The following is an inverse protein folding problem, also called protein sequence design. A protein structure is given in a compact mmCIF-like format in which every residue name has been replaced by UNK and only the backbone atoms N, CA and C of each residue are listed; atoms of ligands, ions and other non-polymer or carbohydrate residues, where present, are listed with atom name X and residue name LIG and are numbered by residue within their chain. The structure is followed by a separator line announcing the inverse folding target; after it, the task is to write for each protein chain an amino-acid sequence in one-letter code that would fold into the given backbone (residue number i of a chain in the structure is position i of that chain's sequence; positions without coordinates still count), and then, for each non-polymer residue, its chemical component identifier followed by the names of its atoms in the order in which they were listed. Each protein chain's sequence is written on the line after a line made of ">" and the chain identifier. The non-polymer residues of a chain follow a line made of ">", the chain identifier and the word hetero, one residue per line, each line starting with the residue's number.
data_IF_047293235247
#
_entry.id   IF_047293235247
#
_cell.length_a   1.000
_cell.length_b   1.000
_cell.length_c   1.000
_cell.angle_alpha   90.00
_cell.angle_beta   90.00
_cell.angle_gamma   90.00
#
_symmetry.space_group_name_H-M   'P 1'
#
loop_
_entity.id
_entity.type
_entity.pdbx_description
1 polymer ?
#
# COMPACT_ATOMS: atom_id res chain seq x y z
N UNK A 1 15.12 22.21 -1.34
CA UNK A 1 14.82 21.52 -2.92
C UNK A 1 14.92 22.84 -3.96
N UNK A 2 15.40 23.01 -4.31
CA UNK A 2 15.47 24.08 -5.65
C UNK A 2 14.64 23.72 -6.74
N UNK A 3 13.97 24.84 -7.72
CA UNK A 3 13.01 25.22 -8.25
C UNK A 3 13.41 23.68 -9.39
N UNK A 4 14.84 23.58 -9.75
CA UNK A 4 15.07 22.73 -10.70
C UNK A 4 14.57 21.38 -10.46
N UNK A 5 14.93 21.02 -9.56
CA UNK A 5 14.87 19.29 -8.42
C UNK A 5 13.33 19.33 -8.40
N UNK A 6 12.34 20.39 -7.94
CA UNK A 6 11.00 20.22 -7.74
C UNK A 6 10.94 20.05 -9.44
N UNK A 7 11.05 21.12 -10.58
CA UNK A 7 10.76 20.27 -12.07
C UNK A 7 10.49 19.06 -12.56
N UNK A 8 11.77 18.30 -12.21
CA UNK A 8 12.35 17.67 -12.00
C UNK A 8 11.26 16.36 -11.91
N UNK A 9 11.44 16.24 -10.65
CA UNK A 9 9.91 15.66 -10.12
C UNK A 9 8.97 15.50 -10.43
N UNK A 10 8.27 16.31 -10.81
CA UNK A 10 6.71 16.78 -11.23
C UNK A 10 6.79 16.06 -12.69
N UNK A 11 7.78 16.01 -13.41
CA UNK A 11 7.63 16.00 -15.06
C UNK A 11 7.93 14.29 -14.69
N UNK A 12 8.98 13.68 -13.72
CA UNK A 12 8.71 12.42 -13.56
C UNK A 12 7.55 12.01 -13.23
N UNK A 13 6.72 12.51 -12.14
CA UNK A 13 5.39 11.99 -12.09
C UNK A 13 4.53 12.24 -12.91
N UNK A 14 4.60 12.86 -14.14
CA UNK A 14 3.21 13.20 -15.07
C UNK A 14 3.74 12.36 -15.79
N UNK A 15 4.96 11.90 -16.23
CA UNK A 15 5.56 10.18 -17.06
C UNK A 15 4.93 9.10 -16.32
N UNK A 16 5.13 8.68 -15.14
CA UNK A 16 4.83 7.75 -14.38
C UNK A 16 3.02 7.65 -14.82
N UNK A 17 2.41 8.49 -14.35
CA UNK A 17 0.79 9.20 -14.30
C UNK A 17 0.35 8.25 -16.30
N UNK A 18 1.09 8.75 -16.82
CA UNK A 18 1.10 8.34 -18.40
C UNK A 18 0.62 6.69 -18.32
N UNK A 19 1.96 6.68 -17.74
CA UNK A 19 2.34 4.97 -17.91
C UNK A 19 1.46 4.13 -16.78
N UNK A 20 1.44 4.64 -16.36
CA UNK A 20 0.41 3.68 -15.29
C UNK A 20 -1.06 3.60 -15.69
N UNK A 21 -2.10 5.14 -16.37
CA UNK A 21 -2.98 5.06 -16.68
C UNK A 21 -3.38 4.13 -17.95
N UNK A 22 -1.70 4.11 -18.80
CA UNK A 22 -1.78 3.00 -19.84
C UNK A 22 -1.44 1.31 -19.37
N UNK A 23 -0.96 1.07 -18.83
CA UNK A 23 -0.83 -0.62 -17.87
C UNK A 23 -2.58 -0.56 -17.40
N UNK A 24 -3.06 0.16 -16.51
CA UNK A 24 -4.15 0.02 -16.10
C UNK A 24 -5.62 -0.04 -16.84
N UNK A 25 -5.70 0.60 -18.28
CA UNK A 25 -6.60 0.33 -19.03
C UNK A 25 -6.70 -0.51 -19.87
N UNK A 26 -8.54 -1.68 -19.70
CA UNK A 26 -8.41 -2.44 -20.36
C UNK A 26 -7.93 -3.62 -19.25
N UNK A 27 -7.40 -3.47 -18.36
CA UNK A 27 -6.42 -4.36 -17.45
C UNK A 27 -7.65 -5.57 -16.78
N UNK A 28 -8.98 -5.34 -16.55
CA UNK A 28 -10.01 -6.24 -16.14
C UNK A 28 -10.47 -7.13 -17.39
N UNK A 29 -10.03 -6.95 -18.42
CA UNK A 29 -10.22 -7.89 -19.65
C UNK A 29 -8.69 -8.69 -19.94
N UNK A 30 -7.65 -8.35 -19.15
CA UNK A 30 -6.33 -9.08 -19.36
C UNK A 30 -5.79 -10.02 -18.14
N UNK A 31 -6.37 -9.16 -16.94
CA UNK A 31 -5.48 -9.85 -15.68
C UNK A 31 -6.52 -10.86 -15.24
N UNK A 32 -6.16 -11.80 -14.74
CA UNK A 32 -6.54 -12.64 -13.48
C UNK A 32 -6.37 -12.48 -12.59
N UNK A 33 -7.25 -12.66 -11.24
CA UNK A 33 -7.65 -11.32 -9.93
C UNK A 33 -7.34 -12.73 -9.20
N UNK A 34 -6.22 -12.44 -8.14
CA UNK A 34 -6.00 -12.71 -7.08
C UNK A 34 -6.81 -12.43 -5.76
N UNK A 35 -8.04 -13.33 -5.51
CA UNK A 35 -8.73 -13.15 -4.45
C UNK A 35 -8.07 -13.92 -3.03
N UNK A 36 -7.51 -14.39 -3.03
CA UNK A 36 -6.71 -15.26 -1.54
C UNK A 36 -5.23 -14.88 -1.39
N UNK A 37 -4.62 -14.55 -0.31
CA UNK A 37 -3.30 -14.57 -0.27
C UNK A 37 -2.86 -15.01 1.36
N UNK A 38 -1.63 -15.47 1.33
CA UNK A 38 -0.99 -15.97 2.55
C UNK A 38 -0.88 -15.12 3.69
N UNK A 39 -0.89 -14.98 4.60
CA UNK A 39 -0.59 -13.72 5.60
C UNK A 39 -0.22 -14.60 6.86
N UNK A 40 0.72 -13.93 7.35
CA UNK A 40 1.48 -14.44 8.53
C UNK A 40 0.16 -15.02 9.73
N UNK A 41 0.78 -15.96 10.60
CA UNK A 41 -0.01 -15.81 12.24
C UNK A 41 -0.69 -14.65 12.53
N UNK A 42 -0.74 -13.91 13.94
CA UNK A 42 -1.31 -12.93 14.21
C UNK A 42 -1.14 -13.27 15.63
N UNK A 43 0.33 -12.80 16.03
CA UNK A 43 0.59 -12.26 17.56
C UNK A 43 -0.55 -11.90 18.30
N UNK A 44 -0.27 -11.71 19.64
CA UNK A 44 -0.87 -10.78 20.83
C UNK A 44 -0.93 -9.10 20.48
N UNK A 45 -2.29 -8.65 20.40
CA UNK A 45 -2.54 -6.99 20.35
C UNK A 45 -2.18 -6.96 18.26
N UNK A 46 -2.57 -8.47 17.58
CA UNK A 46 -2.26 -7.98 16.53
C UNK A 46 -0.63 -7.59 15.44
N UNK A 47 0.37 -8.15 15.90
CA UNK A 47 1.63 -8.14 15.44
C UNK A 47 1.44 -9.01 14.82
N UNK A 48 2.28 -9.08 13.43
CA UNK A 48 3.04 -10.42 12.54
C UNK A 48 3.33 -11.41 13.51
N UNK A 49 3.02 -12.53 13.53
CA UNK A 49 3.53 -13.55 14.57
C UNK A 49 5.10 -13.52 14.38
N UNK A 50 5.93 -14.85 15.10
CA UNK A 50 7.54 -15.33 15.03
C UNK A 50 7.55 -14.89 13.15
N UNK A 51 8.39 -14.62 12.79
CA UNK A 51 8.73 -13.92 11.47
C UNK A 51 8.75 -15.69 10.56
N UNK A 52 8.10 -15.79 9.30
CA UNK A 52 7.97 -16.64 8.74
C UNK A 52 7.10 -17.94 9.10
N UNK A 53 6.11 -18.33 10.13
CA UNK A 53 5.00 -18.78 10.27
C UNK A 53 3.63 -18.23 9.65
N UNK A 54 2.96 -18.68 8.87
CA UNK A 54 1.78 -18.19 8.16
C UNK A 54 0.54 -18.86 8.95
N UNK A 55 -0.71 -18.10 8.52
CA UNK A 55 -1.94 -18.51 9.07
C UNK A 55 -2.11 -20.13 8.08
N UNK A 56 -2.91 -21.02 8.45
CA UNK A 56 -3.10 -21.99 8.14
C UNK A 56 -4.03 -21.65 6.79
N UNK A 57 -5.06 -20.85 7.21
CA UNK A 57 -6.04 -20.25 6.30
C UNK A 57 -5.29 -18.95 5.48
N UNK A 58 -5.59 -18.88 3.71
CA UNK A 58 -5.54 -17.75 3.39
C UNK A 58 -6.34 -16.88 3.83
N UNK A 59 -6.23 -15.35 3.74
CA UNK A 59 -6.84 -14.00 4.01
C UNK A 59 -7.85 -13.73 2.64
N UNK A 60 -9.17 -14.06 2.65
CA UNK A 60 -9.71 -13.91 0.87
C UNK A 60 -10.31 -12.98 1.49
N UNK A 61 -9.94 -11.63 0.09
CA UNK A 61 -10.46 -10.42 0.29
C UNK A 61 -11.88 -9.94 -0.15
N UNK A 62 -12.45 -11.21 -0.93
CA UNK A 62 -13.84 -11.32 -1.64
C UNK A 62 -15.41 -11.16 -0.43
N UNK A 63 -14.67 -11.52 1.21
CA UNK A 63 -15.40 -11.67 2.30
C UNK A 63 -15.96 -9.98 2.78
N UNK A 64 -14.93 -9.33 2.70
CA UNK A 64 -14.87 -7.66 2.45
C UNK A 64 -15.03 -6.93 1.33
N UNK A 65 -14.91 -7.13 0.25
CA UNK A 65 -15.69 -6.58 -0.90
C UNK A 65 -16.88 -6.97 -0.76
N UNK A 66 -18.19 -7.82 -0.29
CA UNK A 66 -19.10 -7.86 -0.08
C UNK A 66 -18.97 -9.35 -1.80
N UNK A 67 -18.47 -10.25 -1.88
CA UNK A 67 -18.63 -11.06 -2.93
C UNK A 67 -17.39 -11.05 -4.33
N UNK A 68 -17.68 -12.22 -4.73
CA UNK A 68 -16.58 -11.73 -6.48
C UNK A 68 -17.76 -11.17 -7.34
N UNK A 69 -18.09 -10.21 -7.15
CA UNK A 69 -18.53 -9.48 -8.41
C UNK A 69 -17.72 -8.68 -9.34
N UNK A 70 -18.13 -9.19 -10.79
CA UNK A 70 -18.09 -7.79 -11.69
C UNK A 70 -17.17 -6.56 -11.71
N UNK A 71 -17.48 -5.66 -10.50
CA UNK A 71 -16.81 -4.57 -10.38
C UNK A 71 -15.77 -4.54 -9.29
N UNK A 72 -16.16 -5.68 -8.09
CA UNK A 72 -15.03 -5.88 -7.44
C UNK A 72 -13.79 -6.75 -8.23
N UNK A 73 -13.44 -7.39 -9.24
CA UNK A 73 -13.22 -8.29 -9.96
C UNK A 73 -12.52 -7.02 -10.96
N UNK A 74 -13.21 -5.84 -11.84
CA UNK A 74 -12.65 -5.09 -12.28
C UNK A 74 -11.84 -4.00 -11.14
N UNK A 75 -12.16 -4.33 -10.48
CA UNK A 75 -11.14 -2.87 -9.06
C UNK A 75 -10.07 -3.76 -9.36
N UNK A 76 -9.63 -4.85 -8.42
CA UNK A 76 -8.50 -5.91 -8.18
C UNK A 76 -7.78 -5.87 -9.37
N UNK A 77 -8.10 -6.31 -10.27
CA UNK A 77 -7.95 -6.38 -11.91
C UNK A 77 -6.59 -4.88 -12.03
N UNK A 78 -7.22 -4.03 -12.22
CA UNK A 78 -6.91 -2.75 -12.11
C UNK A 78 -5.96 -2.42 -11.61
N UNK A 79 -6.25 -2.26 -9.93
CA UNK A 79 -5.06 -2.59 -9.12
C UNK A 79 -3.68 -3.66 -8.67
N UNK A 80 -4.03 -4.35 -9.80
CA UNK A 80 -2.83 -5.51 -9.80
C UNK A 80 -2.02 -4.72 -10.85
N UNK A 81 -2.54 -4.19 -11.88
CA UNK A 81 -2.07 -3.97 -12.58
C UNK A 81 -0.87 -2.92 -12.29
N UNK A 82 -1.54 -1.54 -11.30
CA UNK A 82 -0.34 -0.83 -10.85
C UNK A 82 0.71 -1.59 -10.04
N UNK A 83 0.12 -2.88 -9.33
CA UNK A 83 1.27 -3.25 -8.68
C UNK A 83 2.06 -3.61 -9.29
N UNK A 84 1.74 -4.64 -10.19
CA UNK A 84 2.83 -5.22 -11.58
C UNK A 84 3.73 -3.98 -12.56
N UNK A 85 2.85 -2.84 -12.70
CA UNK A 85 3.96 -1.82 -13.09
C UNK A 85 5.05 -1.46 -12.11
N UNK A 86 4.35 -1.40 -11.04
CA UNK A 86 5.40 -0.80 -9.97
C UNK A 86 6.23 -1.73 -9.83
N UNK A 87 6.33 -2.98 -9.31
CA UNK A 87 7.47 -3.87 -9.46
C UNK A 87 8.67 -3.61 -10.19
N UNK A 88 7.77 -3.67 -11.80
CA UNK A 88 8.84 -4.00 -13.19
C UNK A 88 10.04 -2.56 -13.01
N UNK A 89 8.95 -1.30 -12.23
CA UNK A 89 9.89 -0.26 -12.61
C UNK A 89 10.16 0.26 -11.01
N UNK A 90 10.29 -0.07 -10.02
CA UNK A 90 10.59 0.07 -8.86
C UNK A 90 11.96 -0.52 -8.01
N UNK A 91 12.78 -0.24 -7.59
CA UNK A 91 13.81 -1.49 -6.94
C UNK A 91 13.31 -1.80 -5.41
N UNK A 92 12.13 -1.51 -5.15
CA UNK A 92 11.42 -2.06 -3.74
C UNK A 92 10.69 -3.37 -3.93
N UNK A 93 11.17 -3.81 -2.27
CA UNK A 93 11.23 -5.10 -2.35
C UNK A 93 9.70 -5.61 -1.86
N UNK A 94 8.91 -4.90 -1.53
CA UNK A 94 7.22 -5.02 -0.78
C UNK A 94 6.66 -3.73 -1.83
N UNK A 95 5.14 -4.02 -1.99
CA UNK A 95 4.46 -3.11 -2.16
C UNK A 95 2.85 -3.37 -2.04
N UNK A 96 2.38 -2.59 -1.65
CA UNK A 96 0.91 -2.85 -1.16
C UNK A 96 0.22 -1.40 -1.38
N UNK A 97 -1.35 -1.98 -1.68
CA UNK A 97 -2.29 -0.82 -1.90
C UNK A 97 -3.48 -1.38 -1.37
N UNK A 98 -3.73 -0.42 -0.39
CA UNK A 98 -5.12 -0.34 1.08
C UNK A 98 -6.34 0.35 0.46
N UNK A 99 -7.14 -0.33 0.94
CA UNK A 99 -8.51 0.55 0.85
C UNK A 99 -8.98 0.89 2.54
N UNK A 100 -9.07 1.82 2.73
CA UNK A 100 -10.23 1.76 4.08
C UNK A 100 -11.66 1.02 3.81
N UNK A 101 -11.87 0.32 5.09
CA UNK A 101 -13.14 -0.22 4.77
C UNK A 101 -13.34 -0.70 6.31
N UNK A 102 -14.99 -1.13 6.56
CA UNK A 102 -15.65 -2.12 7.81
C UNK A 102 -14.81 -3.22 7.53
N UNK A 103 -14.79 -3.99 8.58
CA UNK A 103 -14.25 -5.13 8.48
C UNK A 103 -15.96 -5.98 8.52
N UNK A 104 -16.12 -7.61 8.79
CA UNK A 104 -17.19 -8.12 9.69
C UNK A 104 -17.28 -8.01 10.98
N UNK A 105 -16.81 -7.53 11.83
CA UNK A 105 -16.58 -7.35 13.19
C UNK A 105 -17.03 -5.76 12.96
N UNK A 106 -17.53 -5.19 12.01
CA UNK A 106 -17.59 -3.74 12.07
C UNK A 106 -16.66 -2.51 12.54
N UNK A 107 -15.50 -3.25 12.34
CA UNK A 107 -14.34 -1.87 12.71
C UNK A 107 -13.37 -1.98 11.68
N UNK A 108 -12.97 -0.56 11.76
CA UNK A 108 -12.74 0.15 10.28
C UNK A 108 -11.00 -0.16 10.49
N UNK A 109 -10.70 -0.57 8.76
CA UNK A 109 -9.34 -1.12 9.17
C UNK A 109 -9.28 -0.24 7.36
N UNK A 110 -7.81 -1.14 7.56
CA UNK A 110 -7.00 -0.40 5.87
C UNK A 110 -6.59 -1.81 5.57
N UNK A 111 -7.64 -2.60 4.40
CA UNK A 111 -7.66 -3.70 3.81
C UNK A 111 -6.88 -3.81 2.58
N UNK A 112 -5.69 -4.53 2.27
CA UNK A 112 -4.49 -5.22 1.19
C UNK A 112 -5.67 -5.71 0.04
N UNK A 113 -5.34 -4.68 -0.66
CA UNK A 113 -6.14 -5.61 -2.22
C UNK A 113 -5.27 -5.52 -3.28
N UNK A 114 -4.21 -5.26 -3.28
CA UNK A 114 -2.86 -5.68 -4.14
C UNK A 114 -1.66 -5.57 -4.04
N UNK A 115 -0.66 -6.27 -3.88
CA UNK A 115 0.56 -6.03 -3.51
C UNK A 115 1.48 -7.14 -4.14
N UNK A 116 2.84 -7.06 -4.48
CA UNK A 116 3.93 -7.68 -4.77
C UNK A 116 4.78 -8.08 -2.86
N UNK A 117 5.84 -9.07 -2.95
CA UNK A 117 6.64 -9.01 -2.15
C UNK A 117 6.29 -10.62 -0.90
N UNK A 118 6.95 -10.32 -0.09
CA UNK A 118 6.80 -11.10 1.04
C UNK A 118 5.13 -11.24 1.82
N UNK A 119 4.53 -12.56 2.33
CA UNK A 119 3.40 -12.67 2.93
C UNK A 119 3.62 -11.40 4.23
N UNK A 120 2.70 -10.56 3.98
CA UNK A 120 2.37 -9.47 5.35
C UNK A 120 0.97 -9.29 5.50
N UNK A 121 0.39 -8.61 6.73
CA UNK A 121 -0.48 -8.70 7.07
C UNK A 121 -1.43 -8.37 6.16
N UNK A 122 -3.47 -8.86 6.01
CA UNK A 122 -4.32 -8.14 5.60
C UNK A 122 -4.65 -6.95 5.53
N UNK A 123 -4.91 -6.65 7.11
CA UNK A 123 -5.58 -5.43 7.20
C UNK A 123 -4.97 -4.92 8.97
N UNK A 124 -5.03 -3.45 8.66
CA UNK A 124 -4.40 -2.63 9.72
C UNK A 124 -5.63 -2.07 10.47
N UNK A 125 -5.96 -2.38 11.78
CA UNK A 125 -7.00 -1.95 12.61
C UNK A 125 -6.69 0.18 12.75
N UNK A 126 -7.44 0.91 12.22
CA UNK A 126 -7.93 2.08 12.44
C UNK A 126 -7.93 2.94 13.42
N UNK A 127 -7.03 2.21 14.78
CA UNK A 127 -7.38 2.59 15.80
C UNK A 127 -6.39 3.46 16.45
N UNK A 128 -6.44 3.99 17.59
CA UNK A 128 -5.40 5.25 18.02
C UNK A 128 -4.32 4.30 18.59
N UNK A 129 -4.42 3.04 19.19
CA UNK A 129 -3.57 2.56 19.66
C UNK A 129 -2.87 1.82 18.58
N UNK A 130 -3.39 1.29 17.96
CA UNK A 130 -3.07 0.93 16.85
C UNK A 130 -1.67 1.61 16.08
N UNK A 131 -2.07 2.95 15.65
CA UNK A 131 -1.74 3.81 15.03
C UNK A 131 -0.28 4.39 15.89
N UNK A 132 -0.38 4.06 17.22
CA UNK A 132 1.06 4.44 17.89
C UNK A 132 1.84 3.52 17.79
N UNK A 133 1.84 2.51 17.57
CA UNK A 133 2.88 1.20 16.61
C UNK A 133 2.90 1.15 15.28
N UNK A 134 2.14 1.27 14.56
CA UNK A 134 1.70 1.25 13.06
C UNK A 134 2.07 2.41 12.06
N UNK A 135 3.12 2.14 11.43
CA UNK A 135 3.37 3.49 10.00
C UNK A 135 1.51 3.41 9.24
N UNK A 136 1.44 2.10 8.59
CA UNK A 136 0.31 2.01 7.86
C UNK A 136 -1.34 3.20 8.43
N UNK A 137 -1.27 2.41 9.68
CA UNK A 137 -2.26 2.86 10.70
C UNK A 137 -2.44 4.49 11.37
N UNK A 138 -1.10 4.85 11.44
CA UNK A 138 -0.45 6.32 12.18
C UNK A 138 -1.39 7.29 10.15
N UNK A 139 -0.80 6.61 9.10
CA UNK A 139 -0.92 7.25 7.89
C UNK A 139 -2.69 7.47 7.51
N UNK A 140 -3.19 6.55 7.60
CA UNK A 140 -4.75 5.86 7.96
C UNK A 140 -5.52 7.00 8.47
N UNK A 141 -4.95 7.00 9.55
CA UNK A 141 -5.75 7.79 10.28
C UNK A 141 -5.79 9.66 10.33
N UNK A 142 -4.28 9.76 10.21
CA UNK A 142 -3.62 10.87 9.89
C UNK A 142 -3.57 11.81 8.87
N UNK A 143 -3.68 10.92 7.90
CA UNK A 143 -3.62 11.56 6.17
C UNK A 143 -2.22 12.30 5.62
N UNK A 144 -0.91 11.82 6.89
CA UNK A 144 0.20 12.31 6.51
C UNK A 144 1.02 11.48 5.83
N UNK A 145 1.58 11.82 5.02
CA UNK A 145 2.53 10.64 4.53
C UNK A 145 3.63 10.41 5.68
N UNK A 146 4.60 9.22 5.21
CA UNK A 146 5.59 9.27 6.01
C UNK A 146 6.70 8.39 5.23
N UNK A 147 7.76 8.87 5.26
CA UNK A 147 9.07 8.47 4.39
C UNK A 147 9.92 7.92 5.20
N UNK A 148 10.53 6.93 5.01
CA UNK A 148 11.49 7.24 6.57
C UNK A 148 12.81 6.18 5.32
N UNK A 149 13.68 6.76 5.45
CA UNK A 149 14.89 6.50 4.38
C UNK A 149 15.77 5.50 4.88
N UNK A 150 15.83 5.35 6.46
CA UNK A 150 16.78 4.83 7.44
C UNK A 150 16.10 4.51 8.23
N UNK A 151 15.25 3.38 8.49
CA UNK A 151 14.18 2.42 9.54
C UNK A 151 15.37 2.56 10.57
N UNK A 152 16.28 1.37 11.02
CA UNK A 152 17.48 1.50 12.12
C UNK A 152 17.49 2.65 12.94
N UNK A 153 17.79 3.94 12.00
CA UNK A 153 18.29 5.37 12.63
C UNK A 153 16.91 6.12 12.99
N UNK A 154 15.75 5.69 12.44
CA UNK A 154 14.07 6.25 13.05
C UNK A 154 13.93 5.22 14.11
N UNK A 155 14.15 4.44 14.70
CA UNK A 155 14.13 3.61 15.37
C UNK A 155 14.85 4.10 16.73
N UNK A 156 16.14 4.03 16.43
CA UNK A 156 16.71 4.60 17.57
C UNK A 156 16.41 6.32 18.08
N UNK A 157 15.94 6.79 17.18
CA UNK A 157 15.52 8.49 17.44
C UNK A 157 13.78 8.63 18.51
N UNK A 158 13.79 6.66 18.76
CA UNK A 158 12.35 6.77 19.06
C UNK A 158 10.95 6.81 18.50
N UNK A 159 11.26 6.39 17.11
CA UNK A 159 10.05 6.71 15.96
C UNK A 159 9.62 4.78 16.28
N UNK A 160 7.77 5.54 16.13
CA UNK A 160 7.20 4.44 15.88
C UNK A 160 7.72 3.26 14.86
N UNK A 161 7.79 2.32 15.10
CA UNK A 161 7.73 1.30 13.75
C UNK A 161 7.58 -0.22 13.98
N UNK A 162 6.15 -1.07 13.15
CA UNK A 162 5.95 -2.08 13.34
C UNK A 162 7.04 -2.92 12.52
N UNK A 163 8.19 -3.67 12.96
CA UNK A 163 8.98 -4.40 11.69
C UNK A 163 8.18 -6.08 11.37
N UNK A 164 7.66 -5.86 10.41
CA UNK A 164 7.10 -7.45 10.64
C UNK A 164 7.64 -7.92 9.34
N UNK A 165 9.00 -7.52 8.61
CA UNK A 165 10.54 -8.02 7.92
C UNK A 165 11.66 -7.34 8.54
N UNK A 166 12.59 -7.88 9.19
CA UNK A 166 14.01 -7.04 9.00
C UNK A 166 14.29 -6.88 8.96
N UNK A 167 14.34 -7.13 7.59
CA UNK A 167 14.84 -6.60 5.69
C UNK A 167 14.35 -5.67 5.75
N UNK A 168 13.79 -4.81 6.29
CA UNK A 168 13.53 -3.81 5.95
C UNK A 168 14.23 -2.40 6.55
N UNK A 169 14.56 -1.61 5.14
CA UNK A 169 15.64 -0.54 5.64
C UNK A 169 15.45 0.97 5.59
N UNK A 170 14.12 0.93 4.24
CA UNK A 170 13.20 2.07 4.34
C UNK A 170 11.66 1.47 3.85
N UNK A 171 11.37 2.60 4.03
CA UNK A 171 9.87 2.44 3.84
C UNK A 171 8.94 4.01 3.34
N UNK A 172 8.41 3.83 2.36
CA UNK A 172 7.13 4.93 1.47
C UNK A 172 5.99 4.79 1.89
N UNK A 173 4.71 5.48 2.81
CA UNK A 173 3.64 5.18 2.94
C UNK A 173 2.86 6.48 2.46
N UNK A 174 1.92 6.63 1.60
CA UNK A 174 0.98 7.62 1.18
C UNK A 174 -0.14 7.23 1.26
N UNK A 175 -0.73 8.67 2.32
CA UNK A 175 -2.23 8.57 1.89
C UNK A 175 -3.21 8.87 0.77
N UNK A 176 -4.08 8.12 0.81
CA UNK A 176 -4.99 8.27 -0.86
C UNK A 176 -6.11 8.75 -0.84
N UNK A 177 -5.96 10.26 -1.28
CA UNK A 177 -7.84 10.98 -1.13
C UNK A 177 -8.38 10.97 -2.20
N UNK A 178 -9.80 10.40 -1.66
CA UNK A 178 -10.97 10.79 -2.37
C UNK A 178 -11.24 12.53 -3.58
N UNK A 179 -11.87 12.80 -4.39
CA UNK A 179 -12.14 14.29 -4.48
C UNK A 179 -12.61 14.88 -3.93
N UNK A 180 -13.93 14.05 -2.96
CA UNK A 180 -13.96 14.54 -2.03
C UNK A 180 -13.09 15.50 -0.57
N UNK A 181 -11.74 14.95 -0.45
CA UNK A 181 -10.74 14.99 0.33
C UNK A 181 -10.99 13.98 1.73
N UNK A 182 -11.70 12.89 1.35
CA UNK A 182 -11.99 11.72 2.41
C UNK A 182 -10.74 11.40 2.25
N UNK A 183 -9.76 10.68 2.99
CA UNK A 183 -9.12 9.42 3.39
C UNK A 183 -9.76 8.30 3.08
N UNK A 184 -9.36 7.87 1.85
CA UNK A 184 -9.91 6.32 1.56
C UNK A 184 -9.05 4.86 1.72
N UNK A 185 -7.60 5.07 1.36
CA UNK A 185 -6.95 4.38 2.09
C UNK A 185 -5.18 5.06 2.17
N UNK A 186 -4.26 4.04 1.69
CA UNK A 186 -3.08 4.37 1.90
C UNK A 186 -2.31 3.12 0.52
N UNK A 187 -0.92 3.71 -0.18
CA UNK A 187 -0.23 2.74 -0.70
C UNK A 187 1.32 3.07 0.19
N UNK A 188 1.64 1.72 0.11
CA UNK A 188 2.86 1.37 0.98
C UNK A 188 3.84 0.49 0.21
N UNK A 189 5.26 1.03 0.40
CA UNK A 189 6.22 0.47 -0.41
C UNK A 189 7.70 0.13 0.53
N UNK A 190 8.07 -0.75 0.80
CA UNK A 190 9.30 -1.44 1.47
C UNK A 190 10.69 -1.80 1.02
N UNK A 191 11.91 -1.27 1.17
CA UNK A 191 12.99 -1.59 0.45
C UNK A 191 14.18 -2.31 1.54
N UNK A 192 14.93 -3.38 1.06
CA UNK A 192 15.93 -3.65 1.91
C UNK A 192 17.41 -3.10 1.69
N UNK A 193 16.85 -2.11 1.21
CA UNK A 193 18.19 -0.71 1.10
C UNK A 193 17.79 0.23 1.40
N UNK A 194 18.49 1.12 2.82
CA UNK A 194 18.18 2.69 2.86
C UNK A 194 17.95 3.32 1.57
N UNK A 195 17.91 4.73 1.97
CA UNK A 195 17.41 5.58 1.18
C UNK A 195 17.20 5.59 -0.76
N UNK A 196 15.77 4.42 -0.50
CA UNK A 196 15.30 4.27 -1.94
C UNK A 196 14.27 5.76 -2.15
N UNK A 197 13.73 5.98 -1.10
CA UNK A 197 12.51 6.77 -1.80
C UNK A 197 12.57 8.28 -2.03
N UNK A 198 13.67 8.41 -3.12
CA UNK A 198 14.03 10.04 -3.01
C UNK A 198 13.52 9.83 -5.04
N UNK A 199 14.05 11.05 -5.29
CA UNK A 199 13.46 11.13 -7.10
C UNK A 199 12.38 10.32 -7.52
N UNK A 200 13.39 9.71 -8.64
CA UNK A 200 12.01 8.69 -9.40
C UNK A 200 11.19 7.88 -8.71
N UNK A 201 12.09 7.19 -7.99
CA UNK A 201 11.20 6.03 -6.99
C UNK A 201 9.67 7.11 -6.14
N UNK A 202 10.34 8.26 -5.74
CA UNK A 202 9.15 8.84 -5.34
C UNK A 202 8.06 9.47 -5.99
N UNK A 203 8.65 9.89 -7.29
CA UNK A 203 7.54 9.74 -8.52
C UNK A 203 7.01 9.10 -8.33
N UNK A 204 7.41 8.07 -8.70
CA UNK A 204 6.51 6.47 -9.41
C UNK A 204 5.39 6.26 -8.28
N UNK A 205 6.07 6.44 -7.08
CA UNK A 205 4.86 5.84 -5.57
C UNK A 205 4.10 7.60 -5.48
N UNK A 206 4.36 8.60 -5.60
CA UNK A 206 3.62 9.63 -6.11
C UNK A 206 2.48 9.57 -7.03
N UNK A 207 2.98 9.25 -8.15
CA UNK A 207 2.04 9.22 -9.43
C UNK A 207 0.97 8.00 -9.54
N UNK A 208 1.97 6.61 -8.44
CA UNK A 208 0.41 5.69 -8.44
C UNK A 208 -0.38 6.00 -6.91
N UNK A 209 0.23 6.62 -6.17
CA UNK A 209 -0.77 7.45 -5.14
C UNK A 209 -2.10 8.04 -5.46
N UNK A 210 -2.14 8.84 -6.74
CA UNK A 210 -2.77 10.01 -7.69
C UNK A 210 -3.41 9.20 -8.15
N UNK A 211 -3.59 7.96 -8.92
CA UNK A 211 -3.94 7.39 -9.41
C UNK A 211 -5.32 6.00 -8.95
N UNK A 212 -4.56 5.58 -7.79
CA UNK A 212 -5.16 4.11 -6.73
C UNK A 212 -6.79 4.92 -6.56
N UNK A 213 -6.60 6.13 -6.39
CA UNK A 213 -8.23 6.69 -5.79
C UNK A 213 -9.53 7.09 -6.75
N UNK A 214 -8.82 7.03 -8.11
CA UNK A 214 -9.16 7.26 -9.35
C UNK A 214 -10.24 5.34 -9.12
N UNK A 215 -9.13 4.77 -9.27
CA UNK A 215 -9.24 3.24 -9.33
C UNK A 215 -10.62 2.90 -8.47
N UNK A 216 -10.55 3.70 -6.70
CA UNK A 216 -11.57 2.42 -6.19
C UNK A 216 -12.87 3.47 -6.40
N UNK A 217 -12.91 5.10 -7.05
CA UNK A 217 -14.07 5.61 -7.25
C UNK A 217 -14.82 5.08 -8.84
N UNK A 218 -14.41 4.38 -9.65
CA UNK A 218 -14.55 3.61 -10.66
C UNK A 218 -15.34 2.54 -10.26
N UNK A 219 -15.18 2.00 -8.71
CA UNK A 219 -15.37 0.45 -8.69
C UNK A 219 -16.76 1.01 -7.51
N UNK A 220 -17.07 1.88 -6.94
CA UNK A 220 -18.02 2.25 -6.13
C UNK A 220 -19.84 2.56 -6.93
#
# INVERSE_FOLDING_TARGET
>A
MDAASCNSLLAAVEKYQTELKAAVKNADLKLEVQWQYQVPELGEGGSCSLFGQLAAEPYDVSAILGGKTPANHALLARLGAISRYYQSHSQSNWFGIYQKRQNSAGETVLVKLSYFGEPSRAEFPLTTEFAAISNNSSVGLSGKARIINDVPAYLQQGGEYYTCDPKVLAEACIPLFADSGELVGIIDSEAFVKDLFHRDELALLIAAAMLVPVVFAAAA
#
